data_IF_310074913359
#
_entry.id   IF_310074913359
#
_cell.length_a   1.000
_cell.length_b   1.000
_cell.length_c   1.000
_cell.angle_alpha   90.00
_cell.angle_beta   90.00
_cell.angle_gamma   90.00
#
_symmetry.space_group_name_H-M   'P 1'
#
loop_
_entity.id
_entity.type
_entity.pdbx_description
1 polymer ?
#
# COMPACT_ATOMS: atom_id res chain seq x y z
N UNK A 1 4.88 9.24 -20.97
CA UNK A 1 4.55 9.70 -19.40
C UNK A 1 6.22 10.48 -18.87
N UNK A 2 6.25 11.23 -17.69
CA UNK A 2 7.36 11.88 -17.75
C UNK A 2 7.74 10.96 -16.56
N UNK A 3 8.97 9.33 -16.10
CA UNK A 3 8.90 9.33 -14.88
C UNK A 3 9.95 10.00 -14.20
N UNK A 4 10.57 11.30 -14.10
CA UNK A 4 11.22 12.03 -13.74
C UNK A 4 10.88 12.42 -12.11
N UNK A 5 9.88 12.77 -12.01
CA UNK A 5 8.64 13.38 -10.84
C UNK A 5 9.22 11.47 -9.67
N UNK A 6 9.07 10.48 -10.10
CA UNK A 6 9.58 9.52 -9.32
C UNK A 6 10.80 9.95 -9.15
N UNK A 7 11.35 9.32 -9.70
CA UNK A 7 12.79 9.00 -9.99
C UNK A 7 13.80 10.15 -9.50
N UNK A 8 13.36 11.16 -9.19
CA UNK A 8 14.20 12.60 -9.13
C UNK A 8 13.90 12.40 -7.06
N UNK A 9 12.74 12.19 -7.11
CA UNK A 9 12.62 12.30 -5.03
C UNK A 9 12.62 10.56 -4.35
N UNK A 10 12.10 9.84 -5.43
CA UNK A 10 12.15 8.43 -4.26
C UNK A 10 13.74 7.76 -5.12
N UNK A 11 14.67 7.70 -4.10
CA UNK A 11 16.17 7.36 -4.33
C UNK A 11 16.46 6.55 -3.20
N UNK A 12 17.86 6.13 -3.67
CA UNK A 12 18.24 4.98 -2.94
C UNK A 12 19.42 5.94 -1.98
N UNK A 13 19.67 5.52 -0.67
CA UNK A 13 19.51 4.16 -0.37
C UNK A 13 18.29 4.01 0.83
N UNK A 14 17.14 4.83 0.82
CA UNK A 14 16.68 4.53 2.00
C UNK A 14 15.01 4.54 1.72
N UNK A 15 15.05 4.83 -0.26
CA UNK A 15 13.52 4.73 -0.12
C UNK A 15 12.21 5.56 0.63
N UNK A 16 12.77 6.28 0.77
CA UNK A 16 11.91 7.45 2.45
C UNK A 16 10.40 7.24 1.58
N UNK A 17 9.16 6.75 2.33
CA UNK A 17 7.98 6.39 2.06
C UNK A 17 7.56 8.20 1.72
N UNK A 18 7.77 8.88 2.58
CA UNK A 18 7.10 10.35 2.44
C UNK A 18 7.59 10.80 0.91
N UNK A 19 8.30 10.82 0.84
CA UNK A 19 9.05 11.44 -0.91
C UNK A 19 8.42 10.18 -2.20
N UNK A 20 8.70 8.84 -1.54
CA UNK A 20 8.50 7.44 -3.04
C UNK A 20 7.03 7.94 -3.18
N UNK A 21 5.89 7.96 -2.14
CA UNK A 21 4.53 7.89 -2.16
C UNK A 21 3.79 8.84 -2.66
N UNK A 22 4.29 10.24 -2.30
CA UNK A 22 4.26 11.42 -2.36
C UNK A 22 4.27 11.70 -3.96
N UNK A 23 5.40 11.40 -4.72
CA UNK A 23 6.05 11.25 -6.17
C UNK A 23 5.42 10.21 -6.83
N UNK A 24 5.22 9.30 -5.94
CA UNK A 24 4.00 8.35 -6.39
C UNK A 24 2.88 8.72 -6.81
N UNK A 25 2.06 9.24 -6.26
CA UNK A 25 0.37 9.66 -6.37
C UNK A 25 0.71 10.60 -7.39
N UNK A 26 1.42 11.91 -7.09
CA UNK A 26 1.04 12.94 -8.16
C UNK A 26 2.06 12.12 -9.45
N UNK A 27 2.65 11.70 -10.06
CA UNK A 27 2.74 10.55 -10.63
C UNK A 27 1.29 9.64 -11.49
N UNK A 28 0.84 8.76 -10.85
CA UNK A 28 -0.36 7.59 -11.08
C UNK A 28 -2.11 8.34 -10.55
N UNK A 29 -1.97 9.48 -10.16
CA UNK A 29 -3.54 10.20 -9.91
C UNK A 29 -4.40 10.58 -11.05
N UNK A 30 -3.63 11.34 -11.61
CA UNK A 30 -4.64 11.46 -13.19
C UNK A 30 -4.87 10.11 -14.10
N UNK A 31 -3.92 9.63 -13.73
CA UNK A 31 -4.70 7.93 -14.19
C UNK A 31 -5.37 6.73 -13.63
N UNK A 32 -5.96 7.37 -12.59
CA UNK A 32 -6.75 6.48 -11.52
C UNK A 32 -7.69 6.00 -11.67
N UNK A 33 -8.62 6.02 -13.14
CA UNK A 33 -9.24 5.23 -13.24
C UNK A 33 -8.63 4.10 -14.12
N UNK A 34 -7.95 4.09 -15.31
CA UNK A 34 -7.78 2.64 -16.13
C UNK A 34 -6.80 2.10 -14.98
N UNK A 35 -5.86 2.70 -14.10
CA UNK A 35 -5.87 2.01 -13.15
C UNK A 35 -5.78 1.36 -11.89
N UNK A 36 -7.24 1.93 -11.98
CA UNK A 36 -8.39 1.12 -10.91
C UNK A 36 -9.18 0.16 -11.93
N UNK A 37 -9.01 -0.04 -12.92
CA UNK A 37 -9.95 -1.07 -14.02
C UNK A 37 -9.10 -1.99 -13.95
N UNK A 38 -9.72 -3.06 -13.05
CA UNK A 38 -9.47 -4.80 -13.07
C UNK A 38 -9.50 -5.66 -14.34
N UNK A 39 -10.09 -4.62 -15.35
CA UNK A 39 -10.14 -5.93 -16.81
C UNK A 39 -9.06 -5.40 -17.68
N UNK A 40 -8.50 -4.41 -17.58
CA UNK A 40 -7.03 -3.91 -18.57
C UNK A 40 -5.39 -4.25 -17.60
N UNK A 41 -4.73 -4.11 -18.06
CA UNK A 41 -2.91 -4.19 -17.57
C UNK A 41 -2.36 -2.85 -17.14
N UNK A 42 -3.13 -1.88 -17.14
CA UNK A 42 -2.65 -0.52 -16.87
C UNK A 42 -1.99 -0.20 -15.80
N UNK A 43 -1.96 -0.91 -14.55
CA UNK A 43 -1.22 -1.06 -13.29
C UNK A 43 0.03 -1.51 -13.37
N UNK A 44 -0.12 -3.30 -14.10
CA UNK A 44 1.07 -4.01 -14.39
C UNK A 44 2.13 -3.27 -15.07
N UNK A 45 1.58 -2.86 -16.14
CA UNK A 45 2.95 -2.37 -17.08
C UNK A 45 3.38 -0.66 -16.83
N UNK A 46 2.01 -0.04 -15.70
CA UNK A 46 2.89 1.41 -15.42
C UNK A 46 3.74 1.02 -14.32
N UNK A 47 3.68 0.34 -13.07
CA UNK A 47 4.99 -0.56 -12.36
C UNK A 47 5.93 -1.05 -13.06
N UNK A 48 5.57 -1.87 -14.25
CA UNK A 48 6.76 -1.85 -14.90
C UNK A 48 7.76 -1.44 -15.75
N UNK A 49 7.27 -0.30 -15.90
CA UNK A 49 8.17 1.06 -16.50
C UNK A 49 8.37 1.87 -15.33
N UNK A 50 7.76 1.71 -14.24
CA UNK A 50 8.33 2.65 -13.04
C UNK A 50 9.73 2.07 -12.41
N UNK A 51 9.43 0.83 -12.56
CA UNK A 51 11.02 -0.34 -11.79
C UNK A 51 11.73 -0.16 -12.76
N UNK A 52 11.94 -0.35 -13.97
CA UNK A 52 12.56 -0.11 -15.18
C UNK A 52 13.45 1.07 -15.48
N UNK A 53 12.81 2.29 -15.20
CA UNK A 53 13.35 3.49 -14.79
C UNK A 53 13.81 4.27 -13.89
N UNK A 54 13.24 3.80 -12.92
CA UNK A 54 14.23 4.26 -11.50
C UNK A 54 15.07 2.62 -10.71
N UNK A 55 15.03 1.86 -11.48
CA UNK A 55 15.59 0.83 -11.04
C UNK A 55 15.22 -0.08 -9.49
N UNK A 56 13.99 0.28 -9.47
CA UNK A 56 13.05 0.17 -8.19
C UNK A 56 13.35 -1.42 -7.84
N UNK A 57 13.18 -2.31 -6.94
CA UNK A 57 12.83 -3.22 -6.38
C UNK A 57 11.55 -3.84 -6.23
N UNK A 58 11.32 -4.67 -6.84
CA UNK A 58 9.17 -5.36 -7.58
C UNK A 58 9.12 -5.11 -5.42
N UNK A 59 7.29 -4.30 -5.81
CA UNK A 59 6.84 -4.46 -4.20
C UNK A 59 7.27 -3.22 -3.94
N UNK A 60 8.44 -2.72 -3.75
CA UNK A 60 8.50 -0.89 -3.39
C UNK A 60 7.44 -0.34 -3.18
N UNK A 61 6.57 0.34 -4.28
CA UNK A 61 5.60 1.05 -3.74
C UNK A 61 4.47 0.15 -2.80
N UNK A 62 3.93 -0.84 -3.24
CA UNK A 62 3.19 -1.73 -2.35
C UNK A 62 3.51 -1.26 -0.86
N UNK A 63 4.87 -1.29 -0.57
CA UNK A 63 5.49 -1.74 0.80
C UNK A 63 5.13 -0.63 1.49
N UNK A 64 6.44 0.36 1.10
CA UNK A 64 6.13 1.67 1.34
C UNK A 64 5.03 2.41 1.45
N UNK A 65 4.15 2.30 0.61
CA UNK A 65 2.79 2.98 0.16
C UNK A 65 1.64 2.27 0.70
N UNK A 66 1.02 2.63 2.20
CA UNK A 66 -0.03 2.74 2.69
C UNK A 66 -0.78 3.48 2.87
N UNK A 67 -2.28 3.42 2.03
CA UNK A 67 -3.44 3.89 2.50
C UNK A 67 -3.85 3.99 3.38
N UNK A 68 -5.63 4.04 3.39
CA UNK A 68 -6.62 4.05 4.26
C UNK A 68 -7.34 2.75 3.50
N UNK A 69 -8.33 2.27 3.68
CA UNK A 69 -9.12 0.67 3.53
C UNK A 69 -9.61 1.09 2.64
N UNK A 70 -9.62 2.19 1.85
CA UNK A 70 -10.26 2.50 0.54
C UNK A 70 -8.71 2.59 -0.39
N UNK A 71 -7.44 2.55 -0.01
CA UNK A 71 -6.60 2.50 -1.02
C UNK A 71 -5.79 3.81 -0.79
N UNK A 72 -5.06 4.31 -1.90
CA UNK A 72 -4.29 5.13 -1.76
C UNK A 72 -5.27 6.83 -2.64
N UNK A 73 -5.48 7.59 -1.31
CA UNK A 73 -6.23 8.84 -1.88
C UNK A 73 -5.74 9.83 -2.59
N UNK A 74 -6.11 10.28 -3.85
CA UNK A 74 -5.38 11.02 -4.63
C UNK A 74 -6.10 12.57 -4.21
N UNK A 75 -4.78 14.05 -3.92
CA UNK A 75 -5.23 14.87 -3.63
C UNK A 75 -6.60 15.19 -5.01
N UNK A 76 -7.40 16.36 -4.63
CA UNK A 76 -8.39 16.72 -4.72
C UNK A 76 -7.70 17.99 -6.30
N UNK A 77 -6.89 18.60 -5.96
CA UNK A 77 -5.50 19.30 -6.63
C UNK A 77 -4.46 18.32 -6.89
N UNK A 78 -4.74 18.23 -8.65
CA UNK A 78 -2.71 18.03 -8.99
C UNK A 78 -1.51 19.37 -8.49
N UNK A 79 -0.34 18.41 -9.02
CA UNK A 79 0.55 18.53 -7.58
C UNK A 79 0.74 19.59 -6.85
N UNK A 80 0.52 19.62 -5.67
CA UNK A 80 1.10 20.48 -4.55
C UNK A 80 1.86 19.72 -3.94
N UNK A 81 3.31 20.43 -4.15
CA UNK A 81 4.62 20.44 -3.36
C UNK A 81 4.31 21.35 -2.37
N UNK A 82 4.28 20.91 -1.49
CA UNK A 82 3.83 21.44 -0.17
C UNK A 82 2.27 21.13 0.40
N UNK A 83 1.50 20.51 1.04
CA UNK A 83 1.31 19.92 2.19
C UNK A 83 0.62 18.83 2.61
N UNK A 84 1.35 17.56 3.34
CA UNK A 84 0.94 16.92 4.49
C UNK A 84 2.07 16.51 5.84
N UNK A 85 2.27 17.84 5.91
CA UNK A 85 2.72 17.51 7.52
C UNK A 85 1.37 17.95 8.44
N UNK A 86 1.13 16.79 9.35
CA UNK A 86 0.04 16.89 10.57
C UNK A 86 -1.43 17.25 10.40
N UNK A 87 -2.13 15.80 10.56
CA UNK A 87 -2.68 15.95 11.99
C UNK A 87 -1.87 14.56 12.94
N UNK A 88 -1.35 14.90 14.28
CA UNK A 88 -1.33 14.40 15.37
C UNK A 88 -2.91 15.07 16.12
N UNK A 89 -3.33 13.62 16.16
CA UNK A 89 -4.20 13.74 17.66
C UNK A 89 -3.74 12.78 18.79
N UNK A 90 -3.25 12.88 19.48
CA UNK A 90 -3.26 11.86 21.06
C UNK A 90 -4.86 11.80 21.30
N UNK A 91 -5.15 10.59 20.63
CA UNK A 91 -6.64 9.69 21.77
C UNK A 91 -6.35 9.15 22.59
N UNK A 92 -6.17 9.01 23.77
CA UNK A 92 -6.31 8.35 25.15
C UNK A 92 -7.53 7.29 24.88
N UNK A 93 -8.27 6.41 24.65
CA UNK A 93 -8.59 5.29 25.08
C UNK A 93 -7.94 4.24 25.04
N UNK A 94 -7.29 4.09 26.82
CA UNK A 94 -7.21 2.60 27.07
C UNK A 94 -8.56 1.41 26.93
N UNK A 95 -8.65 1.07 26.23
CA UNK A 95 -9.51 -0.27 26.12
C UNK A 95 -8.68 -1.79 26.61
N UNK A 96 -9.15 -2.19 27.77
CA UNK A 96 -8.59 -3.46 27.87
C UNK A 96 -8.96 -4.69 26.53
N UNK A 97 -8.16 -4.79 26.11
CA UNK A 97 -9.00 -6.15 25.21
C UNK A 97 -8.45 -7.58 25.99
N UNK A 98 -9.67 -8.31 26.41
CA UNK A 98 -9.26 -9.58 26.89
C UNK A 98 -9.06 -10.57 25.50
N UNK A 99 -8.09 -11.61 26.36
CA UNK A 99 -7.80 -12.62 25.05
C UNK A 99 -9.23 -13.21 24.61
N UNK A 100 -9.51 -13.84 23.32
CA UNK A 100 -10.36 -14.51 22.52
C UNK A 100 -9.35 -15.10 22.40
N UNK A 101 -10.11 -16.77 22.84
CA UNK A 101 -9.44 -18.04 22.50
C UNK A 101 -9.97 -18.38 21.37
N UNK A 102 -9.19 -18.82 20.72
CA UNK A 102 -9.25 -19.49 18.86
C UNK A 102 -10.28 -20.64 19.19
N UNK A 103 -11.04 -20.88 19.02
CA UNK A 103 -12.40 -22.10 18.67
C UNK A 103 -12.02 -22.63 17.61
N UNK A 104 -11.33 -22.77 16.63
CA UNK A 104 -10.20 -23.05 15.41
C UNK A 104 -9.57 -24.38 15.85
N UNK A 105 -8.56 -24.47 17.19
CA UNK A 105 -8.12 -25.01 17.36
C UNK A 105 -8.94 -26.71 17.84
N UNK A 106 -10.39 -26.53 18.60
CA UNK A 106 -10.86 -27.12 18.80
C UNK A 106 -11.46 -28.36 17.57
N UNK A 107 -11.71 -27.92 16.64
CA UNK A 107 -12.51 -28.18 15.12
C UNK A 107 -11.00 -29.30 14.70
N UNK A 108 -10.06 -28.94 14.19
CA UNK A 108 -8.90 -29.17 13.89
C UNK A 108 -8.76 -30.47 14.68
N UNK A 109 -8.36 -30.17 15.80
CA UNK A 109 -7.97 -31.91 16.45
C UNK A 109 -9.61 -32.88 16.76
N UNK A 110 -11.03 -32.31 16.83
CA UNK A 110 -11.90 -33.21 16.64
C UNK A 110 -11.77 -33.55 15.63
N UNK A 111 -11.41 -33.20 14.08
CA UNK A 111 -11.32 -33.87 12.70
C UNK A 111 -10.40 -35.01 12.90
N UNK A 112 -9.38 -34.16 12.84
CA UNK A 112 -8.10 -35.31 13.27
C UNK A 112 -7.93 -36.66 13.84
N UNK A 113 -9.00 -36.64 15.15
CA UNK A 113 -8.63 -37.32 15.71
C UNK A 113 -10.32 -38.65 15.32
N UNK A 114 -11.73 -37.99 14.43
CA UNK A 114 -12.15 -38.69 13.85
C UNK A 114 -11.49 -39.47 12.48
N UNK A 115 -10.69 -39.07 11.90
CA UNK A 115 -9.56 -39.49 10.79
C UNK A 115 -8.50 -40.70 11.23
N UNK A 116 -8.18 -40.26 12.74
CA UNK A 116 -7.31 -41.65 13.10
C UNK A 116 -8.07 -42.60 13.74
N UNK A 117 -9.45 -42.60 13.65
CA UNK A 117 -10.20 -43.99 14.42
C UNK A 117 -11.47 -44.29 13.16
N UNK A 118 -10.89 -44.10 12.22
CA UNK A 118 -11.62 -44.49 10.86
C UNK A 118 -10.24 -44.95 9.34
#
# INVERSE_FOLDING_TARGET
>A
MNYTIITSQCKRPDYSPKLCCGAFLEFACPYSEQLNDLTNDCATIMFSYINLNGNYPPGLFANECRGSKEGLDCPADGPSANALGSSANPDENAATVAPAIPAFGVLVMLFLLHVLLF
#
